data_IF_769915633698
#
_entry.id   IF_769915633698
#
_cell.length_a   1.000
_cell.length_b   1.000
_cell.length_c   1.000
_cell.angle_alpha   90.00
_cell.angle_beta   90.00
_cell.angle_gamma   90.00
#
_symmetry.space_group_name_H-M   'P 1'
#
loop_
_entity.id
_entity.type
_entity.pdbx_description
1 polymer ?
#
# COMPACT_ATOMS: atom_id res chain seq x y z
N UNK A 1 -27.68 20.05 -2.35
CA UNK A 1 -28.24 19.07 -2.91
C UNK A 1 -26.25 18.77 -1.97
N UNK A 2 -25.91 17.61 -1.06
CA UNK A 2 -24.75 17.50 -0.10
C UNK A 2 -24.38 16.22 -1.14
N UNK A 3 -22.79 15.41 -1.33
CA UNK A 3 -22.15 14.63 -1.45
C UNK A 3 -21.26 14.88 -1.00
N UNK A 4 -20.36 13.09 -1.09
CA UNK A 4 -19.11 12.82 0.06
C UNK A 4 -19.39 11.03 -0.72
N UNK A 5 -17.66 10.99 -0.94
CA UNK A 5 -16.58 11.75 -1.01
C UNK A 5 -16.68 12.62 -2.14
N UNK A 6 -15.61 13.43 -2.26
CA UNK A 6 -15.48 14.06 -3.62
C UNK A 6 -13.93 14.40 -3.62
N UNK A 7 -13.11 14.76 -4.96
CA UNK A 7 -12.10 14.65 -5.55
C UNK A 7 -11.34 13.71 -4.25
N UNK A 8 -9.80 14.14 -4.56
CA UNK A 8 -8.53 13.06 -3.69
C UNK A 8 -9.12 12.58 -2.50
N UNK A 9 -9.19 10.92 -2.01
CA UNK A 9 -9.92 10.78 -0.76
C UNK A 9 -8.59 9.89 -0.32
N UNK A 10 -8.40 9.87 1.01
CA UNK A 10 -7.39 8.67 1.30
C UNK A 10 -8.29 7.48 1.45
N UNK A 11 -9.31 7.48 1.85
CA UNK A 11 -9.86 6.40 2.40
C UNK A 11 -11.80 7.13 1.97
N UNK A 12 -12.38 5.70 1.44
CA UNK A 12 -13.56 6.25 1.29
C UNK A 12 -14.46 4.71 1.73
N UNK A 13 -15.22 5.03 2.56
CA UNK A 13 -15.53 3.50 3.54
C UNK A 13 -17.42 3.60 3.15
N UNK A 14 -17.68 4.77 2.33
CA UNK A 14 -18.98 4.65 1.84
C UNK A 14 -19.44 5.69 0.92
N UNK A 15 -20.00 5.95 -0.08
CA UNK A 15 -21.03 7.48 -0.65
C UNK A 15 -22.13 7.32 -0.10
N UNK A 16 -21.84 8.81 -0.16
CA UNK A 16 -23.40 9.41 0.54
C UNK A 16 -24.05 10.84 -0.51
N UNK A 17 -24.83 10.88 -0.87
CA UNK A 17 -26.11 11.98 -1.12
C UNK A 17 -27.10 12.28 -0.84
N UNK A 18 -27.30 13.97 -0.79
CA UNK A 18 -28.61 13.91 0.50
C UNK A 18 -29.38 15.18 -0.73
N UNK A 19 -30.59 15.04 -0.90
CA UNK A 19 -31.63 15.43 -2.19
C UNK A 19 -32.42 16.44 -1.07
N UNK A 20 -32.67 17.75 -1.43
CA UNK A 20 -33.63 18.95 -1.01
C UNK A 20 -34.46 18.31 -1.17
N UNK A 21 -34.99 17.48 -1.47
CA UNK A 21 -36.57 16.84 -1.65
C UNK A 21 -36.67 15.83 -0.96
N UNK A 22 -37.76 15.04 -1.00
CA UNK A 22 -37.68 13.21 -0.35
C UNK A 22 -37.93 12.81 -1.62
N UNK A 23 -37.30 11.57 -1.91
CA UNK A 23 -37.02 10.84 -3.07
C UNK A 23 -37.84 9.46 -2.77
N UNK A 24 -38.07 8.78 -1.47
CA UNK A 24 -38.84 7.80 -1.26
C UNK A 24 -39.49 8.27 -0.26
N UNK A 25 -40.76 7.58 -0.34
CA UNK A 25 -41.71 7.14 0.69
C UNK A 25 -40.66 6.66 2.04
N UNK A 26 -41.46 6.74 3.27
CA UNK A 26 -41.09 5.65 4.64
C UNK A 26 -41.52 4.30 4.87
N UNK A 27 -42.46 3.86 3.91
CA UNK A 27 -42.70 2.85 3.28
C UNK A 27 -42.28 2.30 2.53
N UNK A 28 -41.15 2.81 1.66
CA UNK A 28 -40.73 1.88 0.54
C UNK A 28 -38.95 1.77 0.35
N UNK A 29 -38.67 2.15 1.40
CA UNK A 29 -37.18 3.17 1.70
C UNK A 29 -36.27 1.01 1.45
N UNK A 30 -36.40 -0.21 1.61
CA UNK A 30 -36.13 -1.07 1.40
C UNK A 30 -36.08 -1.36 -0.15
N UNK A 31 -37.54 -1.54 -0.65
CA UNK A 31 -37.35 -1.58 -2.12
C UNK A 31 -37.02 -0.83 -3.32
N UNK A 32 -36.73 0.29 -2.85
CA UNK A 32 -36.03 1.43 -4.01
C UNK A 32 -34.92 1.02 -3.45
N UNK A 33 -33.74 0.66 -2.25
CA UNK A 33 -32.54 0.33 -2.69
C UNK A 33 -31.89 -0.30 -3.96
N UNK A 34 -32.68 -1.19 -4.95
CA UNK A 34 -32.68 -1.95 -5.23
C UNK A 34 -32.19 -1.32 -6.88
N UNK A 35 -32.93 -0.27 -7.69
CA UNK A 35 -32.67 0.65 -8.43
C UNK A 35 -32.26 2.20 -8.03
N UNK A 36 -31.50 2.47 -7.30
CA UNK A 36 -31.04 3.26 -7.25
C UNK A 36 -30.83 4.75 -8.18
N UNK A 37 -31.65 5.89 -7.84
CA UNK A 37 -31.73 6.96 -9.08
C UNK A 37 -30.22 7.30 -9.19
N UNK A 38 -29.26 6.53 -9.59
CA UNK A 38 -27.83 6.59 -9.38
C UNK A 38 -27.30 6.25 -10.20
N UNK A 39 -25.82 6.51 -11.12
CA UNK A 39 -24.83 5.82 -11.79
C UNK A 39 -23.48 5.92 -10.80
N UNK A 40 -22.95 4.67 -10.66
CA UNK A 40 -21.95 4.77 -9.92
C UNK A 40 -20.58 4.18 -10.62
N UNK A 41 -19.83 4.57 -11.39
CA UNK A 41 -18.37 4.17 -12.42
C UNK A 41 -17.50 4.50 -12.25
N UNK A 42 -16.39 3.15 -11.84
CA UNK A 42 -16.97 1.73 -11.78
C UNK A 42 -17.96 1.31 -10.42
N UNK A 43 -18.39 0.67 -10.53
CA UNK A 43 -19.20 -0.07 -8.69
C UNK A 43 -18.78 -1.00 -8.56
N UNK A 44 -18.17 -1.04 -6.96
CA UNK A 44 -17.27 -2.40 -6.68
C UNK A 44 -19.06 -2.77 -6.19
N UNK A 45 -19.00 -4.37 -5.58
CA UNK A 45 -19.81 -4.96 -4.62
C UNK A 45 -19.70 -4.19 -3.24
N UNK A 46 -21.29 -3.78 -2.91
CA UNK A 46 -21.61 -3.27 -2.32
C UNK A 46 -23.08 -3.08 -2.00
N UNK A 47 -23.93 -2.59 -1.39
CA UNK A 47 -25.06 -1.83 -1.40
C UNK A 47 -25.65 -0.82 -0.97
N UNK A 48 -26.68 -0.06 -1.56
CA UNK A 48 -27.67 0.79 -1.93
C UNK A 48 -28.30 0.47 -0.56
N UNK A 49 -28.71 1.81 0.11
CA UNK A 49 -29.27 2.04 0.89
C UNK A 49 -29.81 4.06 1.31
N UNK A 50 -31.34 4.27 1.68
CA UNK A 50 -31.86 5.09 2.30
C UNK A 50 -31.47 5.15 3.27
N UNK A 51 -30.78 6.14 3.84
CA UNK A 51 -31.04 7.03 4.97
C UNK A 51 -31.93 7.97 5.38
N UNK A 52 -33.20 7.31 5.37
CA UNK A 52 -34.29 8.35 5.73
C UNK A 52 -34.79 8.65 3.82
N UNK A 53 -35.39 9.95 3.89
CA UNK A 53 -36.50 9.72 2.70
C UNK A 53 -35.37 10.64 1.90
N UNK A 54 -34.41 11.60 2.00
CA UNK A 54 -33.68 12.34 1.04
C UNK A 54 -32.36 11.86 1.13
N UNK A 55 -31.87 11.09 1.83
CA UNK A 55 -30.30 10.41 1.98
C UNK A 55 -30.04 9.04 1.20
N UNK A 56 -29.43 9.03 0.06
CA UNK A 56 -28.92 7.93 -0.58
C UNK A 56 -27.30 7.81 -0.10
N UNK A 57 -27.27 6.11 0.55
CA UNK A 57 -26.15 5.89 0.52
C UNK A 57 -25.54 4.50 -0.01
N UNK A 58 -24.33 4.44 -0.57
CA UNK A 58 -23.73 2.89 -0.65
C UNK A 58 -22.44 2.84 -0.06
N UNK A 59 -22.95 1.62 0.44
CA UNK A 59 -22.04 0.65 1.12
C UNK A 59 -21.08 -0.14 0.74
N UNK A 60 -19.98 -0.02 0.21
CA UNK A 60 -19.57 -1.01 -0.60
C UNK A 60 -19.28 -2.33 0.84
N UNK A 61 -18.97 -3.55 0.02
CA UNK A 61 -19.19 -4.99 0.76
C UNK A 61 -17.89 -5.14 1.69
N UNK A 62 -16.53 -4.19 1.59
CA UNK A 62 -14.97 -3.89 2.33
C UNK A 62 -14.77 -2.46 2.15
N UNK A 63 -14.23 -2.27 1.14
CA UNK A 63 -14.30 -0.59 1.31
C UNK A 63 -14.16 -0.42 -0.78
N UNK A 64 -14.18 1.15 -0.69
CA UNK A 64 -14.29 1.24 -2.43
C UNK A 64 -12.40 1.01 -2.69
N UNK A 65 -12.31 0.24 -3.96
CA UNK A 65 -11.03 -0.23 -4.29
C UNK A 65 -10.09 0.95 -4.39
N UNK A 66 -8.70 0.76 -4.31
CA UNK A 66 -8.10 1.05 -4.34
C UNK A 66 -7.17 1.84 -5.73
N UNK A 67 -6.48 3.20 -5.69
CA UNK A 67 -6.33 3.35 -7.19
C UNK A 67 -6.93 3.44 -8.14
N UNK A 68 -8.23 4.04 -7.67
CA UNK A 68 -9.06 4.19 -8.92
C UNK A 68 -9.49 5.50 -8.37
N UNK A 69 -10.58 6.06 -9.76
CA UNK A 69 -11.31 6.89 -10.36
C UNK A 69 -12.39 6.50 -10.03
N UNK A 70 -13.61 7.43 -9.42
CA UNK A 70 -14.60 7.17 -9.77
C UNK A 70 -15.79 8.15 -9.70
N UNK A 71 -16.77 7.77 -10.53
CA UNK A 71 -17.61 9.00 -11.39
C UNK A 71 -19.06 8.58 -10.75
N UNK A 72 -19.47 9.49 -10.32
CA UNK A 72 -21.15 9.25 -10.09
C UNK A 72 -21.94 10.52 -11.10
N UNK A 73 -22.62 10.20 -11.09
CA UNK A 73 -24.06 10.93 -11.67
C UNK A 73 -25.61 10.40 -11.48
N UNK A 74 -26.37 11.69 -11.11
CA UNK A 74 -27.69 11.54 -10.96
C UNK A 74 -28.39 11.71 -12.32
N UNK A 75 -28.88 11.38 -12.93
CA UNK A 75 -29.63 11.96 -14.06
C UNK A 75 -30.33 12.85 -14.11
N UNK A 76 -30.01 13.55 -15.36
CA UNK A 76 -31.20 14.91 -15.22
C UNK A 76 -33.10 13.69 -15.69
N UNK A 77 -34.08 14.42 -15.02
CA UNK A 77 -35.35 13.71 -15.00
C UNK A 77 -35.61 13.46 -13.96
N UNK A 78 -34.50 12.75 -12.70
CA UNK A 78 -34.69 11.83 -11.54
C UNK A 78 -35.59 12.82 -10.93
N UNK A 79 -36.88 11.92 -10.42
CA UNK A 79 -38.00 12.54 -10.01
C UNK A 79 -38.72 12.43 -8.04
N UNK A 80 -38.99 13.30 -7.63
CA UNK A 80 -38.72 13.29 -6.02
C UNK A 80 -40.26 12.33 -5.94
N UNK A 81 -40.44 12.35 -4.84
CA UNK A 81 -41.87 12.10 -4.32
C UNK A 81 -42.89 12.90 -4.57
N UNK A 82 -42.09 14.11 -4.52
CA UNK A 82 -43.52 15.41 -4.39
C UNK A 82 -43.72 15.79 -6.16
N UNK A 83 -42.99 14.38 -7.11
CA UNK A 83 -43.09 14.89 -8.66
C UNK A 83 -42.39 15.70 -9.21
N UNK A 84 -41.37 16.90 -8.17
CA UNK A 84 -40.34 18.03 -9.27
C UNK A 84 -39.41 16.53 -9.49
N UNK A 85 -38.99 17.46 -11.04
CA UNK A 85 -37.41 16.65 -11.38
C UNK A 85 -36.44 17.24 -11.24
N UNK A 86 -35.57 16.44 -11.24
CA UNK A 86 -33.97 17.04 -11.36
C UNK A 86 -33.77 17.36 -12.74
N UNK A 87 -33.44 19.09 -12.74
CA UNK A 87 -33.41 20.18 -14.33
C UNK A 87 -31.86 19.34 -14.97
N UNK A 88 -31.24 19.44 -14.57
CA UNK A 88 -29.68 19.04 -15.07
C UNK A 88 -29.04 18.05 -14.17
N UNK A 89 -28.26 17.29 -15.14
CA UNK A 89 -27.56 16.23 -14.43
C UNK A 89 -26.74 16.86 -13.08
N UNK A 90 -26.50 16.27 -11.75
CA UNK A 90 -25.68 16.11 -10.93
C UNK A 90 -24.53 15.01 -11.11
N UNK A 91 -23.31 15.67 -11.43
CA UNK A 91 -21.92 14.67 -11.60
C UNK A 91 -20.88 15.25 -11.04
N UNK A 92 -20.39 14.70 -10.12
CA UNK A 92 -18.83 14.74 -9.62
C UNK A 92 -17.91 13.24 -9.82
N UNK A 93 -16.93 13.08 -9.20
CA UNK A 93 -15.79 12.37 -9.51
C UNK A 93 -14.84 12.05 -7.98
N UNK A 94 -14.82 11.18 -7.41
CA UNK A 94 -13.49 10.79 -6.32
C UNK A 94 -12.78 10.06 -6.97
N UNK A 95 -11.29 10.36 -6.11
CA UNK A 95 -10.46 9.07 -6.70
C UNK A 95 -9.88 8.72 -4.58
N UNK A 96 -9.60 7.21 -4.92
CA UNK A 96 -8.19 6.55 -4.00
C UNK A 96 -7.38 6.45 -4.76
N UNK A 97 -6.22 6.86 -3.74
CA UNK A 97 -4.58 6.85 -3.69
C UNK A 97 -4.44 5.49 -4.86
N UNK A 98 -3.30 5.92 -5.49
CA UNK A 98 -2.24 5.06 -5.86
C UNK A 98 -1.69 4.20 -4.77
N UNK A 99 -1.07 3.28 -4.81
CA UNK A 99 -0.04 2.09 -4.23
C UNK A 99 0.79 2.70 -3.59
N UNK A 100 0.94 2.84 -2.23
CA UNK A 100 2.37 3.15 -1.35
C UNK A 100 2.85 2.27 -0.44
N UNK A 101 4.12 2.22 -0.09
CA UNK A 101 4.84 1.42 0.73
C UNK A 101 4.48 1.56 1.83
N UNK A 102 4.31 0.30 3.24
CA UNK A 102 3.86 0.89 4.38
C UNK A 102 4.78 0.31 4.80
N UNK A 103 5.79 -0.69 4.62
CA UNK A 103 6.16 -1.43 5.26
C UNK A 103 7.33 -1.85 4.51
N UNK A 104 8.79 -2.26 5.01
CA UNK A 104 9.97 -2.66 3.73
C UNK A 104 10.83 -2.59 5.16
N UNK A 105 11.73 -4.04 4.30
CA UNK A 105 12.90 -4.87 4.85
C UNK A 105 13.45 -5.43 4.01
N UNK A 106 14.85 -5.88 4.48
CA UNK A 106 15.62 -4.71 5.51
C UNK A 106 15.89 -3.15 5.51
N UNK A 107 15.93 -2.96 6.78
CA UNK A 107 16.31 -1.55 7.44
C UNK A 107 17.17 -1.36 8.10
N UNK A 108 18.33 -2.27 8.13
CA UNK A 108 19.60 -1.97 8.69
C UNK A 108 21.05 -1.93 7.97
N UNK A 109 21.91 -1.72 9.01
CA UNK A 109 23.12 -1.61 8.16
C UNK A 109 24.26 -2.99 8.22
N UNK A 110 24.04 -4.10 8.12
CA UNK A 110 24.45 -4.66 8.32
C UNK A 110 23.88 -6.45 7.55
N UNK A 111 23.17 -6.33 6.63
CA UNK A 111 22.79 -7.42 6.06
C UNK A 111 23.42 -8.64 5.64
N UNK A 112 22.99 -9.54 5.22
CA UNK A 112 24.10 -10.62 4.49
C UNK A 112 24.16 -10.24 2.78
N UNK A 113 24.99 -11.20 2.49
CA UNK A 113 24.99 -10.43 1.15
C UNK A 113 23.99 -11.42 0.64
N UNK A 114 23.14 -12.10 0.34
CA UNK A 114 21.99 -12.59 0.39
C UNK A 114 20.67 -12.55 0.74
N UNK A 115 20.64 -11.14 1.01
CA UNK A 115 19.30 -10.59 2.10
C UNK A 115 17.82 -10.91 1.13
N UNK A 116 16.90 -11.21 2.12
CA UNK A 116 15.37 -11.34 1.54
C UNK A 116 15.05 -10.32 1.78
N UNK A 117 14.80 -9.68 0.58
CA UNK A 117 13.69 -8.32 0.58
C UNK A 117 12.13 -8.25 0.89
N UNK A 118 11.88 -7.58 2.30
CA UNK A 118 10.08 -7.53 1.74
C UNK A 118 9.66 -6.02 1.45
N UNK A 119 8.28 -6.25 1.50
CA UNK A 119 7.81 -4.93 0.89
C UNK A 119 6.71 -5.20 0.88
N UNK A 120 5.35 -4.72 2.23
CA UNK A 120 4.32 -4.64 2.11
C UNK A 120 3.30 -3.06 1.75
N UNK A 121 2.71 -3.16 0.94
CA UNK A 121 1.91 -2.00 0.33
C UNK A 121 0.72 -1.58 1.23
N UNK A 122 -0.14 -0.59 0.96
CA UNK A 122 -1.12 -0.40 1.59
C UNK A 122 -2.88 -0.88 0.70
N UNK A 123 -2.33 -1.56 -0.43
CA UNK A 123 -3.28 -2.29 -1.01
C UNK A 123 -2.74 -3.43 -1.59
N UNK A 124 -3.73 -3.90 -2.38
CA UNK A 124 -3.80 -5.52 -3.15
C UNK A 124 -2.73 -5.27 -4.56
N UNK A 125 -1.95 -5.98 -4.50
CA UNK A 125 -0.82 -6.13 -5.60
C UNK A 125 -0.95 -7.67 -6.17
N UNK A 126 -0.36 -7.56 -7.46
CA UNK A 126 0.43 -8.93 -8.15
C UNK A 126 1.62 -8.92 -7.91
N UNK A 127 1.99 -9.87 -6.91
CA UNK A 127 3.59 -9.81 -7.12
C UNK A 127 4.66 -10.08 -8.31
N UNK A 128 4.29 -10.47 -9.27
CA UNK A 128 4.99 -11.01 -10.63
C UNK A 128 5.32 -9.55 -11.18
N UNK A 129 4.27 -9.26 -10.98
CA UNK A 129 3.60 -7.39 -11.79
C UNK A 129 4.39 -6.53 -11.13
N UNK A 130 4.45 -6.58 -9.81
CA UNK A 130 5.07 -5.30 -9.27
C UNK A 130 6.42 -5.15 -8.76
N UNK A 131 6.81 -6.44 -9.00
CA UNK A 131 8.55 -6.86 -9.11
C UNK A 131 9.00 -6.32 -10.17
N UNK A 132 8.27 -6.25 -11.28
CA UNK A 132 9.21 -5.44 -12.46
C UNK A 132 9.07 -4.32 -12.34
N UNK A 133 8.16 -3.73 -11.56
CA UNK A 133 8.30 -2.12 -11.05
C UNK A 133 9.47 -1.99 -9.65
N UNK A 134 10.57 -2.97 -9.13
CA UNK A 134 11.29 -2.60 -8.11
C UNK A 134 12.45 -2.72 -9.00
N UNK A 135 13.41 -1.82 -8.05
CA UNK A 135 14.97 -2.04 -8.58
C UNK A 135 15.68 -2.06 -7.33
N UNK A 136 16.27 -2.85 -7.61
CA UNK A 136 17.99 -2.94 -6.26
C UNK A 136 19.12 -2.36 -6.82
N UNK A 137 19.10 -1.58 -6.66
CA UNK A 137 20.60 -0.41 -7.24
C UNK A 137 21.72 -0.22 -5.92
N UNK A 138 22.67 -0.19 -6.48
CA UNK A 138 24.07 0.34 -6.18
C UNK A 138 24.97 1.39 -6.78
N UNK A 139 25.68 1.80 -6.13
CA UNK A 139 26.88 2.74 -6.98
C UNK A 139 27.21 2.05 -8.18
N UNK A 140 27.14 0.40 -8.31
CA UNK A 140 27.88 -0.32 -9.23
C UNK A 140 26.85 -0.47 -10.60
N UNK A 141 25.02 -0.07 -10.11
CA UNK A 141 24.41 -0.28 -11.19
C UNK A 141 23.31 -1.24 -10.69
N UNK A 142 22.02 -1.53 -11.61
CA UNK A 142 21.16 -2.32 -11.22
C UNK A 142 21.49 -3.59 -10.62
N UNK A 143 20.85 -4.55 -9.71
CA UNK A 143 21.09 -6.06 -9.40
C UNK A 143 19.85 -6.40 -9.53
N UNK A 144 20.30 -7.36 -10.79
CA UNK A 144 18.93 -8.16 -10.63
C UNK A 144 18.53 -9.00 -9.67
N UNK A 145 16.77 -9.37 -9.23
CA UNK A 145 16.16 -9.72 -8.25
C UNK A 145 14.72 -10.61 -9.27
N UNK A 146 15.04 -11.78 -7.80
CA UNK A 146 13.82 -13.26 -8.24
C UNK A 146 13.23 -13.11 -7.52
N UNK A 147 11.43 -13.40 -7.29
CA UNK A 147 10.49 -13.35 -6.31
C UNK A 147 11.17 -14.72 -5.24
N UNK A 148 10.96 -14.54 -4.21
CA UNK A 148 11.07 -15.63 -2.95
C UNK A 148 10.48 -16.64 -2.66
N UNK A 149 10.45 -17.53 -3.22
CA UNK A 149 9.73 -18.89 -3.20
C UNK A 149 9.18 -18.84 -1.25
N UNK A 150 8.10 -19.78 -0.92
CA UNK A 150 7.84 -20.04 0.67
C UNK A 150 8.97 -20.74 1.34
N UNK A 151 9.13 -21.60 0.91
CA UNK A 151 10.45 -22.22 1.70
C UNK A 151 11.66 -20.88 2.22
N UNK A 152 11.92 -20.21 1.22
CA UNK A 152 12.91 -18.78 1.45
C UNK A 152 12.50 -18.09 2.41
N UNK A 153 11.16 -18.09 2.73
CA UNK A 153 10.10 -17.12 3.16
C UNK A 153 10.13 -17.78 4.30
N UNK A 154 10.21 -19.03 4.78
CA UNK A 154 9.77 -19.69 5.86
C UNK A 154 11.03 -19.99 6.87
N UNK A 155 12.04 -19.98 6.01
CA UNK A 155 13.76 -19.86 6.35
C UNK A 155 14.31 -18.58 6.85
N UNK A 156 13.19 -17.77 7.06
CA UNK A 156 14.11 -16.29 7.17
C UNK A 156 12.98 -15.96 8.31
N UNK A 157 13.28 -16.04 9.64
CA UNK A 157 12.60 -15.54 10.79
C UNK A 157 12.23 -14.20 10.65
N UNK A 158 12.88 -13.00 9.84
CA UNK A 158 12.24 -12.30 10.17
C UNK A 158 10.95 -11.38 8.77
N UNK A 159 11.27 -12.15 7.58
CA UNK A 159 10.38 -11.93 6.74
C UNK A 159 9.33 -13.13 6.95
N UNK A 160 9.24 -13.71 7.60
CA UNK A 160 8.16 -14.97 7.97
C UNK A 160 7.63 -14.09 8.78
N UNK A 161 8.14 -13.78 10.04
CA UNK A 161 7.42 -12.60 10.87
C UNK A 161 6.34 -11.36 10.02
N UNK A 162 6.90 -10.54 9.45
CA UNK A 162 6.62 -10.03 8.55
C UNK A 162 5.17 -9.98 7.74
N UNK A 163 5.29 -11.45 7.07
CA UNK A 163 4.18 -11.98 6.33
C UNK A 163 3.56 -12.50 6.70
N UNK A 164 3.53 -12.81 7.93
CA UNK A 164 2.29 -13.43 8.89
C UNK A 164 1.51 -12.10 9.52
N UNK A 165 2.05 -11.24 9.74
CA UNK A 165 1.24 -9.80 10.06
C UNK A 165 0.92 -9.17 9.00
N UNK A 166 1.25 -9.39 7.58
CA UNK A 166 0.60 -8.58 6.81
C UNK A 166 0.04 -9.12 6.00
N UNK A 167 -1.71 -8.28 5.27
CA UNK A 167 -2.69 -8.62 5.02
C UNK A 167 -2.04 -9.18 3.83
N UNK A 168 -2.75 -10.81 3.53
CA UNK A 168 -2.92 -11.60 2.02
C UNK A 168 -2.97 -10.70 0.96
N UNK A 169 -1.73 -10.74 -0.23
CA UNK A 169 -2.12 -9.93 -1.17
C UNK A 169 -1.23 -8.50 -1.31
N UNK A 170 -1.15 -8.07 -0.10
CA UNK A 170 -0.66 -6.56 -0.28
C UNK A 170 1.15 -6.54 -0.10
N UNK A 171 1.58 -7.76 -0.46
CA UNK A 171 2.92 -7.70 0.13
C UNK A 171 3.60 -8.56 -0.82
N UNK A 172 5.35 -8.48 -1.11
CA UNK A 172 5.80 -9.45 -1.56
C UNK A 172 7.69 -9.62 -0.97
N UNK A 173 8.05 -10.47 -1.48
CA UNK A 173 9.22 -10.81 -0.84
C UNK A 173 10.31 -11.30 -2.16
N UNK A 174 11.33 -10.44 -2.10
CA UNK A 174 12.19 -11.22 -3.57
C UNK A 174 13.92 -11.21 -3.06
N UNK A 175 14.51 -11.59 -3.33
CA UNK A 175 16.32 -11.91 -3.07
C UNK A 175 16.78 -11.38 -4.24
N UNK A 176 18.26 -11.31 -4.45
CA UNK A 176 18.94 -10.57 -5.59
C UNK A 176 19.22 -11.92 -6.13
N UNK A 177 19.58 -12.28 -7.43
CA UNK A 177 19.77 -13.62 -8.42
C UNK A 177 21.17 -13.62 -7.94
N UNK A 178 22.17 -12.90 -7.37
CA UNK A 178 23.40 -13.34 -7.03
C UNK A 178 24.02 -12.62 -6.01
N UNK A 179 24.79 -13.03 -4.89
CA UNK A 179 25.21 -12.30 -3.95
C UNK A 179 26.14 -11.19 -4.15
N UNK A 180 25.22 -10.01 -3.18
CA UNK A 180 25.67 -9.02 -3.03
C UNK A 180 26.92 -8.84 -2.84
N UNK A 181 27.68 -7.50 -3.08
CA UNK A 181 28.98 -6.94 -2.53
C UNK A 181 29.40 -7.09 -1.50
N UNK A 182 29.93 -6.92 -0.46
CA UNK A 182 30.60 -6.48 0.75
C UNK A 182 30.59 -5.21 1.16
N UNK A 183 30.33 -4.76 2.10
CA UNK A 183 30.30 -3.21 2.51
C UNK A 183 29.82 -2.37 1.38
N UNK A 184 28.85 -2.57 1.28
CA UNK A 184 28.14 -2.16 -0.09
C UNK A 184 26.66 -1.07 0.32
N UNK A 185 26.50 -0.14 -0.19
CA UNK A 185 24.89 0.35 0.09
C UNK A 185 24.10 0.09 -1.22
N UNK A 186 22.76 -0.32 -0.48
CA UNK A 186 21.94 -0.90 -1.66
C UNK A 186 20.56 0.05 -1.30
N UNK A 187 20.18 0.61 -2.31
CA UNK A 187 18.85 1.16 -2.64
C UNK A 187 18.04 -0.18 -3.23
N UNK A 188 16.71 -0.10 -2.46
CA UNK A 188 15.35 -0.67 -3.29
C UNK A 188 14.61 0.75 -3.98
N UNK A 189 14.17 0.48 -5.00
CA UNK A 189 13.21 1.99 -5.78
C UNK A 189 12.07 0.68 -6.04
N UNK A 190 11.01 1.06 -5.57
CA UNK A 190 9.62 1.32 -6.37
C UNK A 190 9.45 2.01 -6.94
N UNK A 191 9.44 2.05 -8.25
CA UNK A 191 9.02 3.14 -9.19
C UNK A 191 8.17 3.98 -9.59
N UNK A 192 7.76 4.95 -9.35
CA UNK A 192 6.68 5.82 -10.38
C UNK A 192 6.48 4.52 -11.47
N UNK A 193 4.89 4.65 -11.57
CA UNK A 193 3.99 3.72 -12.72
C UNK A 193 4.09 2.21 -12.15
N UNK A 194 4.14 2.01 -11.25
CA UNK A 194 3.87 0.82 -10.45
C UNK A 194 2.34 0.49 -10.10
N UNK A 195 1.93 -0.88 -10.53
CA UNK A 195 0.54 -0.97 -10.85
C UNK A 195 0.06 -1.85 -9.28
N UNK A 196 -1.19 -0.93 -8.97
CA UNK A 196 -2.17 -1.78 -8.32
C UNK A 196 -3.04 -2.77 -9.08
N UNK A 197 -3.68 -3.89 -8.06
CA UNK A 197 -4.29 -4.90 -8.22
C UNK A 197 -5.71 -4.65 -8.00
N UNK A 198 -5.94 -3.27 -7.01
CA UNK A 198 -7.16 -2.93 -7.24
C UNK A 198 -7.72 -1.76 -8.44
N UNK A 199 -7.25 -1.62 -8.49
CA UNK A 199 -7.58 0.03 -9.65
C UNK A 199 -6.52 0.51 -11.02
N UNK A 200 -6.83 1.48 -11.63
CA UNK A 200 -5.93 1.62 -12.72
C UNK A 200 -4.92 2.56 -12.78
N UNK A 201 -4.89 3.45 -11.72
CA UNK A 201 -3.88 4.10 -11.09
C UNK A 201 -2.58 3.47 -10.17
N UNK A 202 -1.61 4.13 -10.99
CA UNK A 202 -0.27 3.69 -10.67
C UNK A 202 0.25 4.77 -9.76
N UNK A 203 1.72 4.50 -9.33
CA UNK A 203 2.30 5.28 -8.12
C UNK A 203 2.64 6.34 -8.91
N UNK A 204 2.32 7.69 -8.48
CA UNK A 204 2.68 8.97 -9.37
C UNK A 204 4.61 9.41 -9.09
N UNK A 205 5.13 8.78 -7.72
CA UNK A 205 6.83 9.00 -7.80
C UNK A 205 6.93 7.97 -7.08
N UNK A 206 8.97 7.72 -7.51
CA UNK A 206 9.44 6.67 -6.48
C UNK A 206 9.60 6.62 -5.31
N UNK A 207 9.24 5.51 -4.72
CA UNK A 207 9.28 5.09 -3.07
C UNK A 207 10.68 4.32 -3.37
N UNK A 208 11.43 4.98 -2.04
CA UNK A 208 13.28 3.88 -1.46
C UNK A 208 13.06 3.90 -0.01
N UNK A 209 13.91 2.64 -0.08
CA UNK A 209 14.46 2.71 1.07
C UNK A 209 15.85 2.10 0.96
N UNK A 210 17.05 1.68 1.85
CA UNK A 210 18.38 1.44 1.75
C UNK A 210 18.51 1.12 3.18
N UNK A 211 19.71 0.07 2.41
CA UNK A 211 20.00 -1.09 3.60
C UNK A 211 21.83 -1.16 2.84
N UNK A 212 22.91 -1.62 4.06
CA UNK A 212 24.01 -2.03 3.27
C UNK A 212 24.11 -3.50 4.12
N UNK A 213 25.07 -4.05 3.43
CA UNK A 213 25.87 -5.11 3.67
C UNK A 213 27.05 -5.17 4.38
N UNK A 214 26.63 -6.18 5.22
CA UNK A 214 28.62 -6.14 6.24
C UNK A 214 30.30 -6.12 5.65
N UNK A 215 30.83 -5.88 6.17
CA UNK A 215 32.45 -5.47 5.86
C UNK A 215 32.77 -7.23 5.70
N UNK A 216 33.93 -6.64 5.23
CA UNK A 216 35.08 -7.98 5.92
C UNK A 216 35.22 -7.88 7.18
N UNK A 217 35.14 -9.46 7.91
CA UNK A 217 35.30 -9.12 9.15
C UNK A 217 37.06 -9.14 9.54
N UNK A 218 37.08 -7.81 10.52
CA UNK A 218 38.85 -7.36 10.88
C UNK A 218 38.73 -7.46 12.23
N UNK A 219 39.56 -7.24 12.95
CA UNK A 219 39.96 -6.77 13.96
C UNK A 219 40.36 -5.11 14.09
N UNK A 220 39.05 -4.92 14.82
CA UNK A 220 39.50 -2.88 14.73
C UNK A 220 40.32 -2.68 15.38
N UNK A 221 40.00 -3.35 17.18
CA UNK A 221 40.69 -2.81 18.01
C UNK A 221 41.10 -4.18 18.51
N UNK A 222 42.18 -3.73 19.38
CA UNK A 222 42.40 -4.85 21.03
C UNK A 222 43.00 -3.90 21.82
N UNK A 223 42.87 -4.30 23.02
CA UNK A 223 43.31 -2.84 23.89
C UNK A 223 43.49 -3.92 25.13
N UNK A 224 44.56 -3.88 26.06
CA UNK A 224 44.57 -4.23 27.11
C UNK A 224 43.63 -3.70 28.37
N UNK A 225 43.33 -4.31 29.39
CA UNK A 225 42.27 -2.95 30.66
C UNK A 225 43.60 -3.15 31.60
N UNK A 226 44.68 -2.74 31.47
CA UNK A 226 45.55 -2.85 32.53
C UNK A 226 46.29 -1.92 32.35
N UNK A 227 45.89 -0.77 33.34
CA UNK A 227 47.07 0.86 33.17
C UNK A 227 48.18 0.65 34.07
N UNK A 228 49.72 0.70 33.47
CA UNK A 228 50.61 1.02 34.53
C UNK A 228 51.50 1.88 34.34
N UNK A 229 51.92 2.90 34.55
CA UNK A 229 52.82 3.93 34.60
C UNK A 229 52.99 4.38 33.24
N UNK A 230 51.58 4.92 32.81
CA UNK A 230 50.89 5.57 31.85
C UNK A 230 51.43 4.97 30.75
N UNK A 231 51.37 3.45 30.64
CA UNK A 231 51.63 2.34 29.26
C UNK A 231 50.79 1.38 29.71
N UNK A 232 49.72 1.20 28.37
CA UNK A 232 49.27 0.17 28.18
C UNK A 232 50.38 -1.04 28.56
N UNK A 233 49.63 -2.00 29.58
CA UNK A 233 50.15 -3.01 29.43
C UNK A 233 49.61 -3.93 29.40
N UNK A 234 49.57 -5.00 28.76
CA UNK A 234 49.00 -6.46 28.31
C UNK A 234 49.55 -7.72 29.33
N UNK A 235 49.04 -8.45 30.70
CA UNK A 235 49.43 -9.06 31.17
C UNK A 235 49.61 -10.33 30.39
N UNK A 236 50.50 -11.22 30.63
CA UNK A 236 50.56 -13.12 30.16
C UNK A 236 49.26 -12.86 30.49
N UNK A 237 48.43 -14.27 30.05
CA UNK A 237 47.09 -14.60 29.77
C UNK A 237 45.74 -13.37 30.42
N UNK A 238 46.12 -12.11 29.95
CA UNK A 238 44.49 -11.10 30.37
C UNK A 238 43.43 -12.10 29.93
N UNK A 239 42.66 -11.74 30.08
CA UNK A 239 41.31 -11.87 29.27
C UNK A 239 40.92 -10.93 28.25
N UNK A 240 40.49 -11.08 26.91
CA UNK A 240 40.56 -10.02 25.67
C UNK A 240 39.45 -9.53 26.22
#
# INVERSE_FOLDING_TARGET
ERFAPEGPVELAPHLTMTFNQPMVAVTSLDQLSEHPPVRLVPEPPGKWRWLGTRTLMFQPDKRFPMATEYAVEVPAGTRSVGGQSLAAPARWTFTTPPPVVKRSHPASSSEPLDPLVFVELDQQIEPATMLRSIELRSARGVVPVAIAGPDEIEANDAVRRLSQQAEKGRWLAFRPVNKLAVATDYTVVVKSGAPSAEGPRRTDRDQAFSFSTYGVMAVEHHACSHWRGGKEHCPPLAPF
#
